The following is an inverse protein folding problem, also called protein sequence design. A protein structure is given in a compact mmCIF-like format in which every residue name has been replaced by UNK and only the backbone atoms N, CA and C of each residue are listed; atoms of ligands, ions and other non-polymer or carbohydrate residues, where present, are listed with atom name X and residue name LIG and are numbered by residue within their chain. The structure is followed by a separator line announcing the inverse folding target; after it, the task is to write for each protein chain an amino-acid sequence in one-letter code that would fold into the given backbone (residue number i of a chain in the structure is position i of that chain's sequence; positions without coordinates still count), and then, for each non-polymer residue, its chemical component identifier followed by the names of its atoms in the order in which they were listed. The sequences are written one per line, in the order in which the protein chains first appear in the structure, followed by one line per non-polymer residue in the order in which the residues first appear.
data_IF_517405885230
#
_entry.id   IF_517405885230
#
_cell.length_a   1.000
_cell.length_b   1.000
_cell.length_c   1.000
_cell.angle_alpha   90.00
_cell.angle_beta   90.00
_cell.angle_gamma   90.00
#
_symmetry.space_group_name_H-M   'P 1'
#
loop_
_entity.id
_entity.type
_entity.pdbx_description
1 polymer ?
#
# COMPACT_ATOMS: atom_id res chain seq x y z
N UNK A 1 0.69 -6.80 -13.71
CA UNK A 1 1.88 -6.26 -14.49
C UNK A 1 2.80 -5.45 -13.84
N UNK A 2 3.74 -5.06 -14.16
CA UNK A 2 4.88 -3.89 -13.41
C UNK A 2 4.83 -2.65 -14.32
N UNK A 3 4.78 -1.46 -14.24
CA UNK A 3 4.62 -0.36 -15.13
C UNK A 3 5.25 0.85 -15.00
N UNK A 4 5.50 1.78 -15.49
CA UNK A 4 6.84 2.59 -15.33
C UNK A 4 6.32 3.83 -14.29
N UNK A 5 4.64 3.88 -14.61
CA UNK A 5 3.91 4.53 -13.74
C UNK A 5 3.59 4.54 -12.26
N UNK A 6 3.74 2.84 -11.89
CA UNK A 6 3.82 2.71 -10.54
C UNK A 6 5.14 2.67 -9.99
N UNK A 7 6.10 3.08 -10.93
CA UNK A 7 7.55 2.56 -9.99
C UNK A 7 8.00 4.33 -9.36
N UNK A 8 8.26 4.49 -8.21
CA UNK A 8 8.75 5.73 -7.23
C UNK A 8 9.85 6.12 -6.94
N UNK A 9 10.93 6.19 -7.57
CA UNK A 9 12.28 6.48 -6.88
C UNK A 9 12.71 7.76 -6.14
N UNK A 10 13.34 7.51 -5.03
CA UNK A 10 13.99 8.68 -4.51
C UNK A 10 13.16 9.21 -3.42
N UNK A 11 11.80 8.76 -3.04
CA UNK A 11 10.78 9.21 -2.07
C UNK A 11 11.45 8.83 -0.72
N UNK A 12 11.20 10.17 0.01
CA UNK A 12 11.41 10.33 1.75
C UNK A 12 10.28 10.49 2.32
N UNK A 13 9.98 9.73 3.48
CA UNK A 13 8.67 10.08 4.15
C UNK A 13 9.22 10.18 5.53
N UNK A 14 8.69 10.75 6.38
CA UNK A 14 8.41 11.02 8.13
C UNK A 14 8.53 9.42 8.70
N UNK A 15 7.65 8.79 8.32
CA UNK A 15 7.47 7.57 8.97
C UNK A 15 6.79 6.75 8.03
N UNK A 16 6.63 5.45 8.75
CA UNK A 16 6.10 4.07 7.74
C UNK A 16 4.68 4.27 7.74
N UNK A 17 3.93 5.24 7.92
CA UNK A 17 2.20 4.99 7.91
C UNK A 17 2.31 6.32 6.23
N UNK A 18 3.17 7.13 6.34
CA UNK A 18 3.27 8.19 5.34
C UNK A 18 3.64 7.01 4.34
N UNK A 19 4.18 6.75 4.21
CA UNK A 19 4.98 5.45 3.02
C UNK A 19 3.80 4.61 2.69
N UNK A 20 3.35 4.09 3.51
CA UNK A 20 2.09 3.17 3.99
C UNK A 20 0.75 3.90 2.81
N UNK A 21 0.50 5.13 3.26
CA UNK A 21 -0.42 5.94 2.56
C UNK A 21 -0.45 6.58 1.54
N UNK A 22 1.10 6.36 1.03
CA UNK A 22 1.51 6.99 -0.38
C UNK A 22 1.34 5.71 -1.15
N UNK A 23 2.01 4.72 -1.06
CA UNK A 23 1.83 3.47 -2.12
C UNK A 23 0.21 3.16 -1.84
N UNK A 24 -0.73 3.55 -0.90
CA UNK A 24 -2.56 3.03 -0.62
C UNK A 24 -2.77 3.82 -2.03
N UNK A 25 -2.25 5.28 -2.00
CA UNK A 25 -2.95 6.44 -2.94
C UNK A 25 -2.30 6.08 -4.49
N UNK A 26 -1.60 5.71 -4.37
CA UNK A 26 -1.11 4.97 -6.24
C UNK A 26 -1.55 4.04 -6.65
N UNK A 27 -1.86 2.95 -5.29
CA UNK A 27 -3.35 1.90 -6.25
C UNK A 27 -4.58 2.51 -6.51
N UNK A 28 -5.02 3.92 -5.75
CA UNK A 28 -6.23 4.27 -6.25
C UNK A 28 -6.36 4.64 -6.55
N UNK A 29 -4.71 5.97 -7.47
CA UNK A 29 -5.19 6.83 -8.71
C UNK A 29 -4.98 5.77 -10.06
N UNK A 30 -4.15 4.72 -9.67
CA UNK A 30 -3.97 4.07 -10.97
C UNK A 30 -5.22 2.97 -10.91
N UNK A 31 -6.33 3.15 -10.08
CA UNK A 31 -7.73 2.56 -10.13
C UNK A 31 -7.55 0.83 -9.92
N UNK A 32 -6.79 0.64 -9.16
CA UNK A 32 -6.60 -1.16 -8.22
C UNK A 32 -7.49 -1.52 -7.41
N UNK A 33 -7.65 -0.34 -6.87
CA UNK A 33 -8.47 -0.44 -5.55
C UNK A 33 -9.38 1.31 -5.12
N UNK A 34 -10.54 0.61 -4.08
CA UNK A 34 -11.08 2.01 -3.75
C UNK A 34 -10.76 3.04 -2.37
N UNK A 35 -11.11 4.26 -2.00
CA UNK A 35 -10.04 4.75 -1.35
C UNK A 35 -9.99 4.27 0.21
N UNK A 36 -11.20 3.52 0.36
CA UNK A 36 -11.11 2.68 1.58
C UNK A 36 -9.84 1.26 2.01
N UNK A 37 -9.33 1.41 0.95
CA UNK A 37 -8.50 0.41 0.68
C UNK A 37 -6.86 0.74 1.55
N UNK A 38 -6.80 2.26 1.24
CA UNK A 38 -5.38 2.71 2.27
C UNK A 38 -5.71 2.80 3.50
N UNK A 39 -6.84 2.62 4.46
CA UNK A 39 -6.90 2.68 5.88
C UNK A 39 -6.68 1.25 6.03
N UNK A 40 -6.89 0.50 5.60
CA UNK A 40 -7.35 -1.12 5.33
C UNK A 40 -5.29 -2.01 5.69
N UNK A 41 -4.79 -0.71 4.87
CA UNK A 41 -3.20 -1.30 4.76
C UNK A 41 -2.62 -0.92 5.84
N UNK A 42 -3.19 0.71 6.93
CA UNK A 42 -2.76 0.83 7.83
C UNK A 42 -3.13 0.08 9.07
N UNK A 43 -4.47 -0.67 9.04
CA UNK A 43 -4.77 -1.45 10.13
C UNK A 43 -3.74 -2.61 9.94
N UNK A 44 -3.88 -2.90 8.77
CA UNK A 44 -2.81 -4.43 8.17
C UNK A 44 -1.37 -4.30 9.20
N UNK A 45 -0.79 -3.10 8.39
CA UNK A 45 0.37 -3.05 9.35
C UNK A 45 0.47 -2.97 10.93
N UNK A 46 -0.71 -2.50 11.28
CA UNK A 46 -0.53 -2.17 12.97
C UNK A 46 -0.80 -3.45 14.05
N UNK A 47 -1.67 -4.19 13.30
CA UNK A 47 -1.64 -6.06 13.61
C UNK A 47 -0.39 -6.47 13.43
N UNK A 48 0.49 -6.36 12.59
CA UNK A 48 1.98 -6.80 12.52
C UNK A 48 2.45 -6.37 11.26
N UNK A 49 4.02 -5.92 11.78
CA UNK A 49 4.39 -4.91 11.21
C UNK A 49 4.62 -5.78 8.93
N UNK A 50 4.36 -5.26 8.32
CA UNK A 50 4.39 -5.51 6.77
C UNK A 50 5.98 -5.51 6.57
N UNK A 51 7.13 -5.21 7.54
CA UNK A 51 8.42 -6.04 6.98
C UNK A 51 8.88 -7.13 6.79
N UNK A 52 9.34 -7.60 5.46
CA UNK A 52 10.00 -8.67 5.89
C UNK A 52 11.64 -9.13 5.75
N UNK A 53 11.89 -8.03 6.43
CA UNK A 53 13.72 -8.37 6.31
C UNK A 53 14.40 -7.55 5.28
N UNK A 54 15.64 -7.58 4.82
CA UNK A 54 16.46 -7.37 4.17
C UNK A 54 15.90 -6.06 3.38
N UNK A 55 15.77 -4.77 3.93
CA UNK A 55 15.57 -3.67 3.68
C UNK A 55 13.98 -3.16 2.59
N UNK A 56 12.89 -4.50 2.61
CA UNK A 56 11.45 -4.88 1.99
C UNK A 56 10.78 -5.06 3.23
N UNK A 57 9.38 -3.90 2.75
CA UNK A 57 8.23 -4.35 2.97
C UNK A 57 7.07 -4.46 2.13
N UNK A 58 5.82 -4.94 2.43
CA UNK A 58 5.19 -5.43 1.07
C UNK A 58 3.63 -5.26 1.92
N UNK A 59 2.94 -3.28 2.34
CA UNK A 59 2.04 -3.20 2.40
C UNK A 59 0.82 -3.27 1.76
N UNK A 60 0.04 -3.96 2.09
CA UNK A 60 -1.21 -4.63 1.65
C UNK A 60 -2.59 -4.39 2.94
N UNK A 61 -4.04 -4.51 2.45
CA UNK A 61 -5.03 -4.53 2.85
C UNK A 61 -5.15 -5.88 3.90
N UNK A 62 -5.77 -5.62 5.00
CA UNK A 62 -7.10 -6.50 5.27
C UNK A 62 -7.41 -7.82 4.37
N UNK A 63 -7.49 -8.95 4.94
CA UNK A 63 -8.65 -9.60 4.23
C UNK A 63 -10.05 -9.13 3.87
N UNK A 64 -10.61 -8.50 4.80
CA UNK A 64 -11.50 -7.92 4.44
C UNK A 64 -12.31 -7.26 3.10
N UNK A 65 -10.86 -6.25 3.63
CA UNK A 65 -10.34 -5.32 2.40
C UNK A 65 -10.24 -5.89 1.06
N UNK A 66 -10.12 -6.68 0.67
CA UNK A 66 -10.52 -7.62 -0.45
C UNK A 66 -11.40 -7.00 -1.57
N UNK A 67 -12.83 -6.91 -0.94
CA UNK A 67 -13.55 -6.70 -1.68
C UNK A 67 -13.65 -5.04 -2.35
N UNK A 68 -12.66 -3.98 -1.64
CA UNK A 68 -12.39 -2.66 -2.22
C UNK A 68 -11.21 -2.60 -3.07
N UNK A 69 -10.93 -3.94 -3.93
CA UNK A 69 -10.18 -4.32 -4.79
C UNK A 69 -10.44 -3.94 -6.30
N UNK A 70 -10.40 -3.24 -7.18
CA UNK A 70 -11.01 -3.34 -8.34
C UNK A 70 -10.48 -3.97 -9.19
N UNK A 71 -9.26 -4.60 -9.80
CA UNK A 71 -8.11 -4.67 -10.23
C UNK A 71 -7.27 -5.88 -9.96
N UNK A 72 -6.60 -6.78 -9.92
CA UNK A 72 -5.38 -7.58 -9.99
C UNK A 72 -4.67 -8.06 -11.28
#
# INVERSE_FOLDING_TARGET
LLRPENIFLNKEFADKDEAIRFAGRVLVDAGYVEESYIEAMIERDNITSTYMGNDVAIPHGTEEAKKAVIKS
#
